data_IF_958864864370
#
_entry.id   IF_958864864370
#
_cell.length_a   1.000
_cell.length_b   1.000
_cell.length_c   1.000
_cell.angle_alpha   90.00
_cell.angle_beta   90.00
_cell.angle_gamma   90.00
#
_symmetry.space_group_name_H-M   'P 1'
#
loop_
_entity.id
_entity.type
_entity.pdbx_description
1 polymer ?
#
# COMPACT_ATOMS: atom_id res chain seq x y z
N UNK A 1 -5.19 -4.60 -13.82
CA UNK A 1 -5.86 -5.24 -15.26
C UNK A 1 -7.03 -6.44 -14.73
N UNK A 2 -7.77 -7.11 -15.39
CA UNK A 2 -8.46 -7.92 -15.16
C UNK A 2 -7.51 -9.25 -16.67
N UNK A 3 -7.49 -10.26 -15.39
CA UNK A 3 -6.97 -11.39 -16.03
C UNK A 3 -7.37 -11.90 -17.85
N UNK A 4 -8.36 -11.98 -17.97
CA UNK A 4 -8.21 -11.99 -19.84
C UNK A 4 -7.88 -10.68 -20.26
N UNK A 5 -8.02 -9.72 -20.02
CA UNK A 5 -7.35 -8.75 -20.60
C UNK A 5 -5.95 -8.83 -20.45
N UNK A 6 -4.90 -9.25 -19.64
CA UNK A 6 -3.73 -9.46 -19.67
C UNK A 6 -3.34 -10.90 -20.79
N UNK A 7 -4.17 -11.89 -20.96
CA UNK A 7 -4.10 -12.74 -21.14
C UNK A 7 -4.30 -12.59 -22.76
N UNK A 8 -4.90 -12.11 -23.10
CA UNK A 8 -4.99 -10.91 -24.86
C UNK A 8 -3.85 -10.11 -25.31
N UNK A 9 -3.59 -9.66 -24.25
CA UNK A 9 -2.70 -8.63 -24.30
C UNK A 9 -1.42 -9.15 -24.44
N UNK A 10 -1.16 -10.07 -24.01
CA UNK A 10 0.66 -11.01 -24.08
C UNK A 10 0.19 -12.33 -24.83
N UNK A 11 -0.68 -12.69 -25.30
CA UNK A 11 -1.18 -13.01 -26.56
C UNK A 11 -0.73 -12.28 -27.89
N UNK A 12 -1.41 -11.36 -28.02
CA UNK A 12 -1.25 -10.07 -28.93
C UNK A 12 0.74 -10.24 -28.93
N UNK A 13 1.02 -9.62 -28.01
CA UNK A 13 2.70 -9.61 -28.04
C UNK A 13 3.19 -10.79 -28.50
N UNK A 14 3.01 -11.57 -27.90
CA UNK A 14 4.22 -13.04 -28.69
C UNK A 14 4.04 -13.40 -30.21
N UNK A 15 2.37 -12.95 -30.11
CA UNK A 15 1.97 -13.77 -31.84
C UNK A 15 2.52 -12.90 -32.69
N UNK A 16 2.65 -11.04 -32.49
CA UNK A 16 3.38 -10.30 -33.13
C UNK A 16 4.68 -10.64 -34.23
N UNK A 17 5.55 -11.03 -33.19
CA UNK A 17 6.75 -11.90 -32.74
C UNK A 17 7.16 -13.36 -33.52
N UNK A 18 5.78 -14.04 -33.52
CA UNK A 18 5.93 -15.27 -34.05
C UNK A 18 6.26 -16.33 -33.13
N UNK A 19 6.08 -15.50 -31.56
CA UNK A 19 6.05 -16.84 -30.54
C UNK A 19 4.92 -17.39 -30.07
N UNK A 20 4.97 -18.31 -29.04
CA UNK A 20 3.67 -18.93 -28.43
C UNK A 20 4.29 -17.74 -26.66
N UNK A 21 2.65 -17.86 -26.16
CA UNK A 21 2.73 -16.96 -24.79
C UNK A 21 3.35 -17.70 -23.99
N UNK A 22 4.00 -17.42 -22.87
CA UNK A 22 4.21 -18.18 -21.76
C UNK A 22 3.25 -18.82 -21.16
N UNK A 23 3.33 -19.54 -20.38
CA UNK A 23 2.22 -20.69 -19.54
C UNK A 23 3.97 -21.06 -18.40
N UNK A 24 2.74 -20.91 -17.07
CA UNK A 24 3.11 -21.35 -15.75
C UNK A 24 3.69 -20.10 -15.51
N UNK A 25 5.01 -20.51 -14.19
CA UNK A 25 5.29 -19.55 -13.46
C UNK A 25 6.00 -17.98 -13.97
N UNK A 26 6.43 -18.30 -15.21
CA UNK A 26 6.53 -17.20 -16.28
C UNK A 26 5.14 -16.17 -16.52
N UNK A 27 4.37 -16.56 -16.60
CA UNK A 27 3.15 -15.80 -16.96
C UNK A 27 2.61 -15.08 -15.83
N UNK A 28 2.63 -15.89 -14.47
CA UNK A 28 2.43 -15.61 -13.39
C UNK A 28 3.48 -13.88 -13.01
N UNK A 29 4.52 -14.54 -13.18
CA UNK A 29 5.54 -13.34 -12.35
C UNK A 29 5.37 -12.18 -13.72
N UNK A 30 5.14 -12.18 -14.85
CA UNK A 30 4.42 -11.38 -15.67
C UNK A 30 3.40 -10.64 -14.74
N UNK A 31 2.49 -11.25 -14.85
CA UNK A 31 0.92 -11.19 -14.37
C UNK A 31 1.04 -9.88 -13.04
N UNK A 32 1.77 -10.91 -11.80
CA UNK A 32 1.91 -9.63 -10.98
C UNK A 32 2.44 -8.87 -10.29
N UNK A 33 3.33 -8.58 -11.41
CA UNK A 33 4.19 -7.00 -12.37
C UNK A 33 3.09 -5.81 -12.74
N UNK A 34 2.13 -6.49 -13.34
CA UNK A 34 0.87 -5.86 -14.09
C UNK A 34 -0.87 -5.71 -13.55
N UNK A 35 -0.59 -6.46 -12.51
CA UNK A 35 -1.95 -6.72 -12.30
C UNK A 35 -2.68 -4.81 -11.79
N UNK A 36 -2.28 -4.52 -11.46
CA UNK A 36 -2.35 -3.44 -10.86
C UNK A 36 -2.43 -2.21 -11.74
N UNK A 37 -2.41 -2.44 -13.19
CA UNK A 37 -2.80 -1.84 -14.36
C UNK A 37 -3.97 -1.52 -14.57
N UNK A 38 -4.39 -0.29 -14.94
CA UNK A 38 -5.72 -0.58 -15.49
C UNK A 38 -5.98 -0.82 -17.21
N UNK A 39 -6.93 -1.58 -17.38
CA UNK A 39 -7.85 -2.39 -18.47
C UNK A 39 -7.22 -1.33 -19.98
N UNK A 40 -7.52 -0.12 -19.33
CA UNK A 40 -8.03 0.92 -20.55
C UNK A 40 -6.51 1.33 -20.98
N UNK A 41 -5.27 0.82 -20.21
CA UNK A 41 -3.83 1.21 -20.96
C UNK A 41 -3.53 0.10 -21.48
N UNK A 42 -3.89 -1.14 -21.34
CA UNK A 42 -3.46 -2.52 -21.96
C UNK A 42 -3.49 -2.00 -23.55
N UNK A 43 -4.34 -1.78 -24.35
CA UNK A 43 -4.35 -1.04 -25.79
C UNK A 43 -2.75 -0.67 -25.58
N UNK A 44 -2.18 0.91 -24.80
CA UNK A 44 -1.31 0.86 -25.37
C UNK A 44 -0.05 0.33 -24.92
N UNK A 45 0.12 -0.36 -23.99
CA UNK A 45 1.16 -1.18 -23.81
C UNK A 45 1.73 -2.13 -24.76
N UNK A 46 0.26 -3.03 -25.39
CA UNK A 46 0.59 -3.83 -26.22
C UNK A 46 0.82 -3.10 -27.53
N UNK A 47 0.77 -2.11 -28.21
CA UNK A 47 1.43 -1.02 -28.68
C UNK A 47 2.48 -0.83 -28.66
N UNK A 48 2.73 -0.02 -27.99
CA UNK A 48 4.79 -0.02 -27.65
C UNK A 48 5.28 -1.78 -27.67
N UNK A 49 5.01 -2.17 -27.19
CA UNK A 49 5.87 -3.27 -27.42
C UNK A 49 5.56 -4.70 -28.74
N UNK A 50 4.72 -4.13 -29.04
CA UNK A 50 4.36 -4.81 -30.67
C UNK A 50 5.42 -3.94 -31.70
N UNK A 51 5.61 -2.49 -31.40
CA UNK A 51 6.28 -1.45 -32.40
C UNK A 51 7.84 -1.52 -32.09
N UNK A 52 8.11 -2.67 -31.18
CA UNK A 52 9.45 -2.82 -31.63
C UNK A 52 10.07 -3.86 -32.68
N UNK A 53 11.15 -3.81 -32.87
CA UNK A 53 11.41 -4.62 -33.55
C UNK A 53 11.66 -6.18 -33.28
N UNK A 54 12.41 -6.08 -31.92
CA UNK A 54 12.34 -7.37 -31.20
C UNK A 54 11.81 -8.01 -29.69
N UNK A 55 11.28 -8.83 -29.43
CA UNK A 55 10.55 -9.13 -28.49
C UNK A 55 11.32 -8.91 -27.24
N UNK A 56 11.26 -8.47 -26.37
CA UNK A 56 12.11 -7.66 -24.89
C UNK A 56 12.38 -9.05 -24.14
N UNK A 57 13.83 -9.78 -24.05
CA UNK A 57 14.05 -10.18 -23.08
C UNK A 57 12.99 -10.72 -21.47
N UNK A 58 12.85 -9.38 -21.07
CA UNK A 58 12.26 -9.12 -19.53
C UNK A 58 10.54 -8.85 -20.41
N UNK A 59 9.91 -9.19 -20.51
CA UNK A 59 8.14 -8.41 -20.83
C UNK A 59 7.83 -7.98 -19.97
N UNK A 60 8.24 -8.37 -18.76
CA UNK A 60 7.29 -7.89 -17.49
C UNK A 60 7.85 -6.69 -17.33
N UNK A 61 9.44 -6.25 -17.18
CA UNK A 61 9.96 -4.77 -17.25
C UNK A 61 9.65 -4.18 -17.99
N UNK A 62 9.27 -4.46 -19.55
CA UNK A 62 9.29 -3.92 -20.63
C UNK A 62 7.56 -3.24 -20.64
N UNK A 63 6.70 -4.32 -20.11
CA UNK A 63 5.35 -3.39 -20.18
C UNK A 63 5.02 -2.57 -18.92
N UNK A 64 6.07 -2.80 -17.59
CA UNK A 64 6.10 -1.31 -16.59
C UNK A 64 6.99 -0.51 -17.06
N UNK A 65 7.66 -0.30 -18.13
CA UNK A 65 8.38 0.91 -18.74
C UNK A 65 7.50 1.48 -19.73
N UNK A 66 6.48 0.41 -20.42
CA UNK A 66 5.31 0.94 -21.06
C UNK A 66 4.32 1.83 -20.61
N UNK A 67 4.15 1.42 -19.37
CA UNK A 67 3.27 2.12 -18.24
C UNK A 67 3.72 3.39 -18.00
N UNK A 68 4.79 3.13 -17.57
CA UNK A 68 5.66 4.46 -16.93
C UNK A 68 5.51 5.43 -17.80
N UNK A 69 5.48 5.14 -19.41
CA UNK A 69 4.98 6.36 -20.54
C UNK A 69 3.74 6.66 -20.68
N UNK A 70 2.93 5.59 -20.50
CA UNK A 70 1.19 5.74 -20.49
C UNK A 70 0.57 7.00 -19.39
N UNK A 71 1.69 6.66 -18.22
CA UNK A 71 1.21 7.63 -16.75
C UNK A 71 2.02 8.77 -17.53
N UNK A 72 2.78 9.42 -17.74
CA UNK A 72 3.59 10.45 -18.53
C UNK A 72 2.99 11.65 -18.97
N UNK A 73 2.02 10.47 -20.04
CA UNK A 73 1.30 10.78 -21.35
C UNK A 73 -0.29 11.26 -21.13
N UNK A 74 -0.87 10.52 -19.98
CA UNK A 74 -2.02 10.61 -19.11
C UNK A 74 -1.92 11.08 -17.65
N UNK A 75 -0.96 12.29 -17.18
CA UNK A 75 -1.12 12.55 -15.85
C UNK A 75 -2.65 12.86 -15.40
N UNK A 76 -3.60 13.24 -16.23
CA UNK A 76 -5.05 13.50 -15.29
C UNK A 76 -5.71 12.16 -15.34
N UNK A 77 -4.95 10.89 -15.49
CA UNK A 77 -5.58 9.74 -15.22
C UNK A 77 -5.08 8.97 -14.01
N UNK A 78 -4.33 9.55 -13.67
CA UNK A 78 -3.10 9.08 -12.48
C UNK A 78 -3.52 10.41 -10.89
N UNK A 79 -3.53 11.35 -11.54
CA UNK A 79 -3.58 12.92 -10.57
C UNK A 79 -5.44 12.89 -10.45
N UNK A 80 -5.64 12.35 -9.38
CA UNK A 80 -7.19 12.43 -9.05
C UNK A 80 -7.06 13.89 -8.97
N UNK A 81 -8.54 15.21 -9.12
CA UNK A 81 -8.52 16.16 -8.79
C UNK A 81 -8.75 16.37 -6.92
N UNK A 82 -8.33 17.87 -6.52
CA UNK A 82 -8.05 17.94 -5.02
C UNK A 82 -9.85 17.01 -4.54
N UNK A 83 -10.07 16.09 -3.77
CA UNK A 83 -10.88 16.00 -3.09
C UNK A 83 -11.13 17.05 -1.60
N UNK A 84 -11.85 18.10 -1.81
CA UNK A 84 -12.65 18.75 -0.65
C UNK A 84 -12.72 17.77 0.51
N UNK A 85 -13.07 16.65 0.20
CA UNK A 85 -14.00 16.10 1.18
C UNK A 85 -13.32 15.03 2.03
N UNK A 86 -11.93 14.62 1.56
CA UNK A 86 -11.22 13.72 2.30
C UNK A 86 -9.62 14.47 2.19
N UNK A 87 -9.68 15.52 1.51
CA UNK A 87 -8.08 16.22 1.04
C UNK A 87 -6.99 15.47 1.13
N UNK A 88 -7.25 14.68 -0.21
CA UNK A 88 -6.80 13.94 -1.18
C UNK A 88 -5.91 12.56 0.14
N UNK A 89 -6.68 12.18 1.17
CA UNK A 89 -6.26 10.85 2.01
C UNK A 89 -7.09 9.57 1.24
N UNK A 90 -8.42 9.74 0.01
CA UNK A 90 -8.97 8.96 -0.80
C UNK A 90 -9.96 7.78 0.54
N UNK A 91 -9.65 8.13 1.94
CA UNK A 91 -10.36 7.31 2.71
C UNK A 91 -10.56 8.14 4.29
N UNK A 92 -11.99 7.85 4.98
CA UNK A 92 -12.07 8.41 6.25
C UNK A 92 -10.99 7.30 7.64
N UNK A 93 -10.59 8.00 8.14
CA UNK A 93 -10.37 6.83 9.73
C UNK A 93 -11.82 7.08 10.58
N UNK A 94 -12.22 5.88 10.81
CA UNK A 94 -13.36 5.38 11.52
C UNK A 94 -12.78 4.80 12.89
N UNK A 95 -13.68 4.87 14.27
CA UNK A 95 -13.78 3.95 15.51
C UNK A 95 -15.21 3.59 15.42
N UNK A 96 -15.28 2.51 16.10
CA UNK A 96 -16.72 2.24 16.36
C UNK A 96 -16.24 1.06 17.50
N UNK A 97 -17.16 0.99 18.54
CA UNK A 97 -17.25 0.29 19.62
C UNK A 97 -18.10 -0.95 19.66
N UNK A 98 -17.21 -2.10 19.81
CA UNK A 98 -17.76 -3.31 20.19
C UNK A 98 -18.78 -3.76 21.17
N UNK A 99 -20.27 -3.54 20.66
CA UNK A 99 -21.20 -3.80 21.65
C UNK A 99 -21.17 -4.90 23.01
N UNK A 100 -20.21 -5.62 22.82
CA UNK A 100 -20.30 -7.10 23.52
C UNK A 100 -18.84 -6.69 24.40
N UNK A 101 -18.04 -5.95 24.08
CA UNK A 101 -16.77 -5.56 24.91
C UNK A 101 -16.33 -4.57 25.43
N UNK A 102 -17.41 -3.44 24.92
CA UNK A 102 -17.21 -2.12 25.47
C UNK A 102 -15.49 -1.56 24.51
N UNK A 103 -14.76 -2.37 23.79
CA UNK A 103 -13.74 -2.34 23.23
C UNK A 103 -13.63 -0.98 22.02
N UNK A 104 -13.18 -0.20 21.96
CA UNK A 104 -12.49 0.62 20.79
C UNK A 104 -12.23 -0.30 19.62
N UNK A 105 -12.28 -0.32 18.68
CA UNK A 105 -11.36 -1.01 17.12
C UNK A 105 -11.85 0.20 16.17
N UNK A 106 -10.63 0.25 15.34
CA UNK A 106 -10.38 1.25 14.37
C UNK A 106 -10.48 0.75 12.76
N UNK A 107 -11.17 1.25 12.10
CA UNK A 107 -11.35 0.59 10.28
C UNK A 107 -11.39 2.19 9.64
N UNK A 108 -10.92 1.79 8.29
CA UNK A 108 -11.24 2.84 7.13
C UNK A 108 -12.16 2.64 6.26
N UNK A 109 -12.81 3.89 6.03
CA UNK A 109 -13.97 3.46 4.74
C UNK A 109 -13.29 4.21 3.35
N UNK A 110 -13.08 4.02 2.01
CA UNK A 110 -13.28 4.77 0.98
C UNK A 110 -13.92 6.04 1.00
N UNK A 111 -13.70 7.44 0.87
CA UNK A 111 -14.20 8.18 0.65
C UNK A 111 -15.73 8.39 -0.76
N UNK A 112 -16.03 8.04 -0.28
CA UNK A 112 -17.81 8.18 -0.56
C UNK A 112 -17.73 9.05 -2.48
N UNK A 113 -16.99 10.31 -2.06
CA UNK A 113 -16.84 11.06 -3.27
C UNK A 113 -16.36 10.90 -4.34
N UNK A 114 -14.93 10.97 -3.81
CA UNK A 114 -13.74 10.55 -4.80
C UNK A 114 -13.51 9.27 -5.43
N UNK A 115 -13.71 8.22 -4.55
CA UNK A 115 -13.71 6.34 -4.67
C UNK A 115 -15.10 6.12 -5.08
N UNK A 116 -16.39 6.31 -5.28
CA UNK A 116 -17.42 6.21 -5.71
C UNK A 116 -17.09 5.60 -7.58
N UNK A 117 -17.22 4.33 -7.82
CA UNK A 117 -17.23 3.79 -9.15
C UNK A 117 -18.07 4.46 -10.13
N UNK A 118 -17.96 4.84 -11.11
CA UNK A 118 -19.09 5.27 -12.12
C UNK A 118 -19.99 4.22 -12.67
N UNK A 119 -19.41 2.70 -12.52
CA UNK A 119 -19.99 1.41 -13.35
C UNK A 119 -21.44 1.06 -11.64
N UNK A 120 -20.93 2.21 -11.13
CA UNK A 120 -21.66 1.59 -9.42
C UNK A 120 -21.23 0.75 -8.91
N UNK A 121 -20.25 -0.79 -8.83
CA UNK A 121 -19.82 -1.75 -8.23
C UNK A 121 -19.48 -1.43 -6.79
N UNK A 122 -19.51 -0.39 -6.35
CA UNK A 122 -19.51 -0.55 -4.85
C UNK A 122 -20.95 0.85 -4.52
N UNK A 123 -21.29 0.20 -3.25
CA UNK A 123 -22.07 1.05 -2.76
C UNK A 123 -21.44 2.07 -1.82
N UNK A 124 -21.19 3.25 -2.10
CA UNK A 124 -20.60 4.44 -1.53
C UNK A 124 -20.81 4.45 0.07
N UNK A 125 -19.87 4.57 1.05
CA UNK A 125 -20.10 4.83 2.53
C UNK A 125 -20.98 5.42 3.07
N UNK A 126 -22.18 5.69 3.61
CA UNK A 126 -23.19 6.72 4.16
C UNK A 126 -21.96 6.85 5.47
N UNK A 127 -21.73 8.23 5.67
CA UNK A 127 -20.82 8.29 6.11
C UNK A 127 -21.61 9.31 7.74
N UNK A 128 -23.01 9.73 7.00
CA UNK A 128 -24.39 10.11 7.86
C UNK A 128 -24.64 9.19 8.41
N UNK A 129 -25.54 8.38 8.26
CA UNK A 129 -25.58 6.98 8.84
C UNK A 129 -24.90 6.26 9.83
N UNK A 130 -23.52 6.46 9.22
CA UNK A 130 -22.59 5.89 10.03
C UNK A 130 -22.15 6.35 11.58
N UNK A 131 -22.05 8.30 11.45
CA UNK A 131 -22.17 8.85 12.70
C UNK A 131 -23.38 8.76 13.55
N UNK A 132 -24.87 8.71 12.96
CA UNK A 132 -26.15 8.50 13.86
C UNK A 132 -26.23 7.01 14.95
N UNK A 133 -25.34 5.94 13.70
CA UNK A 133 -25.17 4.26 14.33
C UNK A 133 -23.48 4.62 15.20
N UNK A 134 -23.28 5.60 15.78
CA UNK A 134 -22.14 5.92 16.87
C UNK A 134 -20.83 5.73 16.65
N UNK A 135 -20.40 5.27 15.22
CA UNK A 135 -18.91 5.39 14.92
C UNK A 135 -18.46 6.94 14.56
N UNK A 136 -17.43 7.05 15.47
CA UNK A 136 -16.65 8.10 15.21
C UNK A 136 -15.38 8.43 13.81
N UNK A 137 -15.83 9.62 13.34
CA UNK A 137 -15.04 9.36 12.58
C UNK A 137 -14.03 10.98 12.02
N UNK A 138 -13.24 10.40 11.91
CA UNK A 138 -12.14 11.77 12.18
C UNK A 138 -12.14 12.61 11.22
N UNK A 139 -12.35 13.78 11.41
CA UNK A 139 -12.21 15.19 10.17
C UNK A 139 -10.77 14.86 8.87
N UNK A 140 -11.27 15.00 7.99
CA UNK A 140 -10.09 14.67 7.47
C UNK A 140 -8.71 16.29 7.19
N UNK A 141 -9.18 16.91 8.10
CA UNK A 141 -8.32 18.73 8.30
C UNK A 141 -7.30 18.52 9.70
N UNK A 142 -7.39 16.87 10.66
CA UNK A 142 -7.36 16.93 12.01
C UNK A 142 -5.90 16.67 12.34
N UNK A 143 -5.01 17.53 12.46
CA UNK A 143 -3.54 17.56 12.85
C UNK A 143 -2.94 16.67 13.51
N UNK A 144 -2.25 16.18 12.96
CA UNK A 144 -1.53 14.68 13.10
C UNK A 144 -1.89 13.38 12.69
N UNK A 145 -2.94 12.97 12.39
CA UNK A 145 -3.28 12.48 11.89
C UNK A 145 -3.97 11.20 12.63
N UNK A 146 -4.32 9.84 12.13
CA UNK A 146 -5.02 9.12 12.92
C UNK A 146 -4.92 8.52 14.25
N UNK A 147 -3.39 8.49 14.53
CA UNK A 147 -2.72 8.19 15.89
C UNK A 147 -2.61 9.41 16.72
N UNK A 148 -3.09 10.76 16.94
CA UNK A 148 -3.21 11.44 16.95
C UNK A 148 -4.71 12.26 17.45
N UNK A 149 -5.27 11.96 16.73
CA UNK A 149 -6.94 11.41 17.13
C UNK A 149 -7.62 10.37 17.94
N UNK A 150 -6.90 9.14 17.45
CA UNK A 150 -7.24 8.26 18.55
C UNK A 150 -6.70 8.65 20.27
N UNK A 151 -5.62 8.73 19.57
CA UNK A 151 -4.93 9.17 21.75
C UNK A 151 -5.96 10.34 21.96
N UNK A 152 -6.28 12.05 21.51
CA UNK A 152 -7.19 12.49 21.56
C UNK A 152 -8.33 12.43 22.28
N UNK A 153 -8.84 11.34 21.91
CA UNK A 153 -10.03 10.42 21.89
C UNK A 153 -10.16 9.75 23.18
N UNK A 154 -8.78 8.76 23.41
CA UNK A 154 -8.60 8.70 24.37
C UNK A 154 -9.08 6.47 24.33
N UNK A 155 -9.25 5.99 22.85
CA UNK A 155 -9.75 4.93 22.17
C UNK A 155 -8.84 4.24 22.66
N UNK A 156 -7.49 3.99 22.34
CA UNK A 156 -6.59 3.54 22.72
C UNK A 156 -6.03 2.14 21.76
N UNK A 157 -6.86 2.31 20.44
CA UNK A 157 -6.83 1.55 18.95
C UNK A 157 -5.72 1.63 18.33
N UNK A 158 -4.74 2.82 18.38
CA UNK A 158 -3.60 2.67 17.36
C UNK A 158 -2.35 3.45 18.30
N UNK A 159 -2.58 4.06 19.48
CA UNK A 159 -1.87 3.79 20.10
C UNK A 159 -2.20 3.63 21.96
N UNK A 160 -1.47 2.82 22.89
CA UNK A 160 -2.10 2.94 24.01
C UNK A 160 -2.40 3.43 25.01
N UNK A 161 -3.46 3.67 25.74
CA UNK A 161 -4.31 5.21 26.36
C UNK A 161 -3.70 5.29 27.59
N UNK A 162 -3.49 6.08 27.73
CA UNK A 162 -2.14 6.38 28.98
C UNK A 162 -0.74 6.67 29.00
N UNK A 163 -0.29 6.12 28.15
CA UNK A 163 1.18 6.06 27.87
C UNK A 163 2.16 7.82 27.61
N UNK A 164 2.57 7.58 29.03
CA UNK A 164 3.62 9.21 28.37
C UNK A 164 4.40 9.50 27.26
N UNK A 165 4.43 10.43 26.83
CA UNK A 165 4.53 10.95 25.50
C UNK A 165 5.44 12.17 25.89
N UNK A 166 5.22 13.04 27.24
CA UNK A 166 6.43 14.11 27.56
C UNK A 166 7.67 13.97 27.49
N UNK A 167 7.93 12.69 27.82
CA UNK A 167 9.13 12.14 27.75
C UNK A 167 9.77 11.70 26.36
N UNK A 168 10.66 12.34 25.28
CA UNK A 168 11.30 12.01 24.17
C UNK A 168 11.66 10.35 24.44
N UNK A 169 11.42 9.25 23.93
CA UNK A 169 12.12 8.09 23.63
C UNK A 169 13.16 8.25 23.02
N UNK A 170 14.07 8.09 24.23
CA UNK A 170 15.98 7.93 23.51
C UNK A 170 15.68 7.56 21.91
N UNK A 171 15.75 8.49 21.51
CA UNK A 171 16.16 8.38 19.63
C UNK A 171 16.76 6.90 19.74
N UNK A 172 16.10 6.13 18.71
CA UNK A 172 16.65 4.84 18.33
C UNK A 172 17.25 5.22 17.24
N UNK A 173 19.52 5.32 17.84
CA UNK A 173 20.11 5.28 16.65
C UNK A 173 20.41 4.11 15.86
N UNK A 174 19.44 4.03 14.84
CA UNK A 174 19.71 2.83 13.66
C UNK A 174 20.61 3.77 12.89
N UNK A 175 22.14 3.12 13.44
CA UNK A 175 23.07 3.30 12.45
C UNK A 175 23.72 1.38 12.78
N UNK A 176 24.46 1.07 12.20
CA UNK A 176 25.43 0.01 12.48
C UNK A 176 26.71 0.12 13.07
N UNK A 177 26.35 0.45 14.60
CA UNK A 177 27.27 0.41 15.19
C UNK A 177 28.11 -0.71 15.67
N UNK A 178 29.07 -1.48 15.07
CA UNK A 178 29.81 -2.75 15.10
C UNK A 178 30.20 -3.36 16.42
N UNK A 179 29.83 -2.06 17.39
CA UNK A 179 29.90 -2.51 18.70
C UNK A 179 28.90 -3.19 19.43
N UNK A 180 28.68 -4.44 19.37
CA UNK A 180 27.76 -4.86 20.56
C UNK A 180 27.48 -4.40 21.53
N UNK A 181 26.25 -3.38 21.84
CA UNK A 181 26.03 -2.50 22.82
C UNK A 181 25.50 -3.65 24.01
N UNK A 182 26.77 -3.75 25.20
CA UNK A 182 26.40 -4.34 26.44
C UNK A 182 25.03 -4.34 27.09
N UNK A 183 23.97 -3.23 26.64
CA UNK A 183 22.98 -3.28 27.69
C UNK A 183 21.88 -4.31 26.35
N UNK A 184 22.28 -4.55 25.49
CA UNK A 184 21.16 -5.56 24.40
C UNK A 184 21.64 -6.64 25.31
N UNK A 185 22.32 -7.15 25.57
CA UNK A 185 23.00 -8.62 25.86
C UNK A 185 22.55 -8.98 27.63
N UNK A 186 22.17 -7.93 27.84
CA UNK A 186 21.54 -8.21 29.48
C UNK A 186 19.97 -9.07 29.58
N UNK A 187 19.64 -9.00 28.53
CA UNK A 187 18.53 -10.28 28.37
C UNK A 187 18.51 -11.59 28.14
N UNK A 188 19.60 -11.65 27.68
CA UNK A 188 20.63 -13.47 27.00
C UNK A 188 21.05 -13.84 28.19
N UNK A 189 20.67 -15.29 28.16
CA UNK A 189 20.83 -16.18 29.34
C UNK A 189 22.30 -16.51 29.54
N UNK A 190 23.03 -16.03 30.70
CA UNK A 190 24.44 -15.87 30.77
C UNK A 190 24.80 -17.46 29.64
N UNK A 191 24.73 -18.34 29.56
CA UNK A 191 25.14 -19.35 28.77
C UNK A 191 24.96 -18.72 27.31
N UNK A 192 24.35 -18.02 27.05
CA UNK A 192 24.33 -17.89 25.14
C UNK A 192 25.28 -16.53 25.15
N UNK A 193 25.80 -15.66 26.35
CA UNK A 193 27.16 -15.12 26.27
C UNK A 193 28.25 -14.91 25.95
N UNK A 194 28.70 -16.38 25.86
CA UNK A 194 30.26 -17.12 25.97
C UNK A 194 30.27 -17.05 24.31
N UNK A 195 29.29 -17.16 23.67
CA UNK A 195 29.77 -17.16 21.94
C UNK A 195 29.43 -15.81 21.35
N UNK A 196 29.80 -14.85 21.89
CA UNK A 196 29.45 -13.55 21.44
C UNK A 196 30.83 -12.74 21.65
N UNK A 197 32.14 -13.75 22.29
CA UNK A 197 33.32 -13.38 22.18
C UNK A 197 33.73 -12.33 21.24
N UNK A 198 34.65 -11.19 21.45
CA UNK A 198 34.78 -9.76 20.44
C UNK A 198 35.98 -10.99 19.62
N UNK A 199 35.50 -11.20 17.96
CA UNK A 199 36.47 -11.43 17.20
C UNK A 199 37.60 -10.14 17.14
N UNK A 200 38.82 -10.43 18.06
CA UNK A 200 40.06 -9.82 18.34
C UNK A 200 41.17 -10.34 17.14
N UNK A 201 41.74 -9.94 16.03
CA UNK A 201 41.88 -9.62 14.99
C UNK A 201 41.09 -10.89 13.78
N UNK A 202 41.47 -9.65 12.67
CA UNK A 202 41.50 -9.76 11.63
C UNK A 202 40.94 -8.39 10.96
#
# INVERSE_FOLDING_TARGET
MRLEKFDELVRQVYATFGRTAPVGDVKVVIWDKVRDVPDEAAPFLADQLCGRDELPRNVGKALMDAWGTWKSQNPGRIVREHCPHCQDQAVFHCWAQEPEKERWHTFVVPCPYCQTPADGSRVPADLKAMREAGVDIMPPDFKGGPVAYDRWRGYGCLWPAGLDTGTPRPQMRVGVDMRQDARRMRHIPARERQDAAPAENW
#
